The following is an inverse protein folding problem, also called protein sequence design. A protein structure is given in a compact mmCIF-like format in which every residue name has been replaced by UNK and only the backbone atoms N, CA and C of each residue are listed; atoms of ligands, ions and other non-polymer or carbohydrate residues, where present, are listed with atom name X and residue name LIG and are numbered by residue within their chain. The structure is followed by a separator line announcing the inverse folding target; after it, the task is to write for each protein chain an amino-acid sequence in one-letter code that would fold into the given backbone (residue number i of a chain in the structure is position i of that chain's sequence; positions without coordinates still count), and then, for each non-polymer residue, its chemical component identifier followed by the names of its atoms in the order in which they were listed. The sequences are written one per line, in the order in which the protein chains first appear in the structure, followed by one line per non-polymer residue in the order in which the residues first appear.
data_IF_690362839721
#
_entry.id   IF_690362839721
#
_cell.length_a   1.000
_cell.length_b   1.000
_cell.length_c   1.000
_cell.angle_alpha   90.00
_cell.angle_beta   90.00
_cell.angle_gamma   90.00
#
_symmetry.space_group_name_H-M   'P 1'
#
loop_
_entity.id
_entity.type
_entity.pdbx_description
1 polymer ?
#
# COMPACT_ATOMS: atom_id res chain seq x y z
N UNK A 1 -21.16 2.23 29.23
CA UNK A 1 -19.88 2.89 29.35
C UNK A 1 -19.29 3.54 28.88
N UNK A 2 -19.25 3.65 27.09
CA UNK A 2 -19.06 4.18 25.91
C UNK A 2 -19.77 5.79 26.09
N UNK A 3 -21.44 5.92 26.37
CA UNK A 3 -21.84 7.06 25.99
C UNK A 3 -21.15 8.09 27.17
N UNK A 4 -21.11 7.77 28.69
CA UNK A 4 -20.25 8.68 29.80
C UNK A 4 -19.12 8.56 29.46
N UNK A 5 -18.17 7.80 28.63
CA UNK A 5 -16.45 8.21 28.11
C UNK A 5 -16.79 9.47 26.91
N UNK A 6 -18.10 9.39 25.98
CA UNK A 6 -18.16 10.48 25.26
C UNK A 6 -18.53 11.73 25.87
N UNK A 7 -19.59 11.80 26.65
CA UNK A 7 -20.12 12.45 27.61
C UNK A 7 -18.90 13.44 27.95
N UNK A 8 -17.81 12.96 28.99
CA UNK A 8 -16.46 13.21 29.52
C UNK A 8 -15.76 13.67 28.48
N UNK A 9 -15.50 13.24 27.03
CA UNK A 9 -14.92 14.47 26.55
C UNK A 9 -15.35 15.12 26.00
N UNK A 10 -16.37 15.38 25.24
CA UNK A 10 -17.14 16.53 24.98
C UNK A 10 -17.37 18.04 26.15
N UNK A 11 -17.02 17.29 27.41
CA UNK A 11 -16.84 18.51 28.79
C UNK A 11 -15.36 19.17 28.38
N UNK A 12 -14.12 18.43 27.86
CA UNK A 12 -12.85 18.36 28.15
C UNK A 12 -12.72 20.52 27.72
N UNK A 13 -11.94 21.16 28.05
CA UNK A 13 -11.63 22.53 27.79
C UNK A 13 -10.94 22.13 26.92
N UNK A 14 -10.34 22.74 25.39
CA UNK A 14 -9.75 22.87 24.47
C UNK A 14 -8.29 22.58 24.19
N UNK A 15 -7.54 22.76 25.76
CA UNK A 15 -6.21 22.41 25.70
C UNK A 15 -5.93 20.82 26.23
N UNK A 16 -7.05 20.34 26.73
CA UNK A 16 -7.22 19.12 27.09
C UNK A 16 -7.88 17.82 25.87
N UNK A 17 -8.87 18.93 25.28
CA UNK A 17 -8.95 18.00 23.94
C UNK A 17 -8.03 17.82 22.90
N UNK A 18 -7.28 18.33 22.70
CA UNK A 18 -6.20 18.06 21.44
C UNK A 18 -5.22 17.13 22.05
N UNK A 19 -5.05 17.07 23.20
CA UNK A 19 -3.79 15.80 23.52
C UNK A 19 -5.03 14.46 23.49
N UNK A 20 -6.35 14.89 23.82
CA UNK A 20 -7.02 13.05 23.85
C UNK A 20 -6.89 13.22 22.27
N UNK A 21 -7.82 14.06 21.62
CA UNK A 21 -7.68 13.95 20.12
C UNK A 21 -6.70 12.68 19.17
N UNK A 22 -5.45 13.20 19.51
CA UNK A 22 -4.12 12.99 19.44
C UNK A 22 -4.34 11.54 19.93
N UNK A 23 -4.22 11.21 21.56
CA UNK A 23 -4.29 9.86 22.15
C UNK A 23 -5.11 9.17 21.46
N UNK A 24 -6.65 9.74 20.63
CA UNK A 24 -7.58 8.56 20.15
C UNK A 24 -7.05 8.65 19.04
N UNK A 25 -6.34 8.95 17.99
CA UNK A 25 -5.32 9.07 17.05
C UNK A 25 -5.04 7.65 16.92
N UNK A 26 -3.95 7.85 17.77
CA UNK A 26 -2.92 7.17 18.12
C UNK A 26 -3.71 5.43 18.37
N UNK A 27 -4.59 5.69 19.38
CA UNK A 27 -4.92 4.19 19.67
C UNK A 27 -5.74 3.96 18.36
N UNK A 28 -6.51 4.28 18.00
CA UNK A 28 -6.61 4.05 16.46
C UNK A 28 -6.12 3.52 15.42
N UNK A 29 -4.60 3.78 15.20
CA UNK A 29 -3.94 2.88 14.48
C UNK A 29 -3.71 1.35 14.82
N UNK A 30 -3.81 1.13 16.15
CA UNK A 30 -3.68 -0.39 16.66
C UNK A 30 -4.79 -1.06 15.85
N UNK A 31 -5.55 -0.45 15.19
CA UNK A 31 -6.99 -1.59 14.26
C UNK A 31 -6.11 -1.56 12.98
N UNK A 32 -4.85 -1.12 12.69
CA UNK A 32 -4.12 -1.12 11.04
C UNK A 32 -2.97 -2.85 11.52
N UNK A 33 -2.64 -2.93 10.82
CA UNK A 33 -1.71 -4.11 10.60
C UNK A 33 -0.27 -3.37 11.82
N UNK A 34 0.55 -4.25 12.57
CA UNK A 34 0.40 -6.04 12.76
C UNK A 34 -0.38 -5.89 13.76
N UNK A 35 -1.53 -5.15 14.51
CA UNK A 35 -1.55 -5.55 15.59
C UNK A 35 -3.08 -5.27 15.56
N UNK A 36 -4.30 -5.39 14.33
CA UNK A 36 -5.46 -5.40 14.31
C UNK A 36 -6.54 -5.57 14.97
N UNK A 37 -6.14 -4.60 16.23
CA UNK A 37 -7.28 -4.40 17.67
C UNK A 37 -8.89 -3.61 16.48
N UNK A 38 -8.83 -3.98 15.55
CA UNK A 38 -10.31 -3.24 15.21
C UNK A 38 -11.79 -2.79 16.32
N UNK A 39 -11.71 -3.23 17.14
CA UNK A 39 -12.84 -2.84 18.30
C UNK A 39 -12.60 -1.16 18.79
N UNK A 40 -10.62 -1.10 18.39
CA UNK A 40 -10.97 0.33 19.32
C UNK A 40 -11.32 1.26 18.57
N UNK A 41 -11.51 1.35 16.96
CA UNK A 41 -12.47 2.42 16.19
C UNK A 41 -13.52 2.72 17.06
N UNK A 42 -14.41 1.65 17.61
CA UNK A 42 -15.44 2.10 18.37
C UNK A 42 -15.39 3.05 19.61
N UNK A 43 -14.11 3.67 19.94
CA UNK A 43 -13.65 4.48 20.76
C UNK A 43 -13.08 5.57 20.11
N UNK A 44 -12.31 5.53 18.97
CA UNK A 44 -11.51 6.69 18.36
C UNK A 44 -12.43 7.39 17.56
N UNK A 45 -13.23 6.73 16.44
CA UNK A 45 -14.21 7.84 15.57
C UNK A 45 -15.56 8.36 16.30
N UNK A 46 -15.71 8.01 17.05
CA UNK A 46 -16.73 8.38 18.24
C UNK A 46 -16.13 9.22 18.75
N UNK A 47 -14.68 9.27 19.65
CA UNK A 47 -14.36 10.07 19.96
C UNK A 47 -14.14 11.68 19.52
N UNK A 48 -13.67 11.55 18.73
CA UNK A 48 -12.88 12.44 17.37
C UNK A 48 -14.76 12.87 17.01
N UNK A 49 -15.63 12.43 16.83
CA UNK A 49 -16.56 13.24 16.41
C UNK A 49 -17.51 13.38 18.08
N UNK A 50 -17.37 13.05 19.24
CA UNK A 50 -18.21 13.74 20.28
C UNK A 50 -16.88 15.49 20.48
N UNK A 51 -15.53 15.11 20.18
CA UNK A 51 -14.32 16.44 20.67
C UNK A 51 -14.57 17.38 19.58
N UNK A 52 -14.73 17.10 18.44
CA UNK A 52 -15.22 18.02 17.12
C UNK A 52 -16.46 18.85 16.78
N UNK A 53 -17.90 18.18 17.37
CA UNK A 53 -19.18 18.68 17.93
C UNK A 53 -19.43 19.52 19.07
N UNK A 54 -18.43 19.35 20.20
CA UNK A 54 -18.66 20.12 20.82
C UNK A 54 -17.39 21.16 21.26
N UNK A 55 -16.91 21.38 19.49
CA UNK A 55 -15.66 22.65 19.79
C UNK A 55 -16.72 23.62 19.70
N UNK A 56 -16.15 24.79 20.04
CA UNK A 56 -16.99 26.14 20.48
C UNK A 56 -16.68 26.75 19.02
N UNK A 57 -16.38 26.48 18.07
CA UNK A 57 -16.17 26.87 16.59
C UNK A 57 -15.56 26.37 15.47
N UNK A 58 -15.78 26.64 14.33
CA UNK A 58 -14.77 25.44 13.53
C UNK A 58 -13.51 25.44 13.58
N UNK A 59 -12.57 26.57 13.90
CA UNK A 59 -11.05 26.34 14.44
C UNK A 59 -10.97 25.18 15.08
N UNK A 60 -11.66 25.75 16.23
CA UNK A 60 -11.17 24.41 16.98
C UNK A 60 -11.35 23.01 16.52
N UNK A 61 -12.33 22.94 15.87
CA UNK A 61 -13.10 21.05 15.70
C UNK A 61 -12.13 20.99 14.21
N UNK A 62 -11.74 22.12 13.61
CA UNK A 62 -10.06 21.82 12.58
C UNK A 62 -8.89 21.26 13.67
N UNK A 63 -8.46 22.06 14.61
CA UNK A 63 -7.21 21.47 15.19
C UNK A 63 -7.57 20.43 16.28
N UNK A 64 -8.74 20.04 16.45
CA UNK A 64 -9.00 18.50 17.09
C UNK A 64 -9.06 17.11 15.73
N UNK A 65 -9.54 17.52 14.37
CA UNK A 65 -9.36 16.70 13.61
C UNK A 65 -8.02 16.62 13.29
N UNK A 66 -7.23 17.93 13.12
CA UNK A 66 -5.57 17.85 12.99
C UNK A 66 -4.87 17.10 13.55
N UNK A 67 -5.36 17.25 15.45
CA UNK A 67 -4.75 16.55 16.30
C UNK A 67 -5.15 14.84 16.19
N UNK A 68 -5.93 14.29 15.98
CA UNK A 68 -6.34 12.88 16.01
C UNK A 68 -5.76 12.44 15.14
N UNK A 69 -5.82 13.18 13.27
CA UNK A 69 -5.15 13.28 12.31
C UNK A 69 -3.95 12.58 12.37
N UNK A 70 -3.14 13.39 12.90
CA UNK A 70 -1.24 13.82 13.24
C UNK A 70 -1.36 12.35 14.46
N UNK A 71 -2.23 11.92 15.50
CA UNK A 71 -1.88 10.87 15.79
C UNK A 71 -1.67 9.60 15.61
N UNK A 72 -3.24 9.32 14.57
CA UNK A 72 -3.05 7.96 13.62
C UNK A 72 -1.91 7.80 12.92
N UNK A 73 -1.91 9.51 12.21
CA UNK A 73 -1.13 8.60 11.02
C UNK A 73 0.81 8.82 11.58
N UNK A 74 0.85 9.44 12.57
CA UNK A 74 2.38 9.15 13.25
C UNK A 74 2.45 7.95 13.50
N UNK A 75 1.43 7.35 14.15
CA UNK A 75 2.04 5.85 15.00
C UNK A 75 1.46 4.97 13.09
N UNK A 76 0.86 5.73 12.03
CA UNK A 76 0.44 4.38 11.13
C UNK A 76 1.63 5.02 9.94
N UNK A 77 2.06 5.62 10.20
CA UNK A 77 3.73 5.61 9.33
C UNK A 77 4.96 5.68 10.33
N UNK A 78 4.94 5.18 11.16
CA UNK A 78 6.19 5.07 11.96
C UNK A 78 7.31 4.73 11.34
N UNK A 79 7.33 3.79 10.46
CA UNK A 79 8.15 2.71 9.65
C UNK A 79 9.12 3.06 8.57
N UNK A 80 8.63 4.47 8.19
CA UNK A 80 8.92 5.21 7.27
C UNK A 80 10.21 5.38 7.65
N UNK A 81 10.68 5.88 9.16
CA UNK A 81 12.00 5.65 9.37
C UNK A 81 13.21 5.14 9.09
N UNK A 82 12.59 3.50 8.66
CA UNK A 82 13.35 2.48 8.61
C UNK A 82 14.18 2.92 7.09
N UNK A 83 13.41 3.55 6.40
CA UNK A 83 13.92 4.11 4.65
C UNK A 83 15.22 4.68 5.55
N UNK A 84 14.89 5.80 6.15
CA UNK A 84 16.07 6.63 6.33
C UNK A 84 17.37 6.28 6.89
N UNK A 85 17.13 5.13 7.84
CA UNK A 85 18.51 3.85 8.96
C UNK A 85 18.71 3.34 7.31
N UNK A 86 18.64 2.97 6.40
CA UNK A 86 19.23 2.26 5.46
C UNK A 86 20.79 3.17 4.76
N UNK A 87 20.81 4.39 4.85
CA UNK A 87 21.75 5.19 4.50
C UNK A 87 21.97 6.41 5.99
N UNK A 88 21.90 5.54 7.27
CA UNK A 88 22.09 6.45 8.82
C UNK A 88 23.16 7.63 8.70
N UNK A 89 24.42 6.96 7.66
CA UNK A 89 25.84 7.74 8.04
C UNK A 89 25.28 9.26 7.40
N UNK A 90 24.17 9.13 6.43
CA UNK A 90 24.10 10.71 6.21
C UNK A 90 22.63 11.43 6.29
N UNK A 91 21.75 10.45 6.41
CA UNK A 91 20.49 10.65 7.18
C UNK A 91 20.16 10.55 8.64
N UNK A 92 20.93 9.93 9.31
CA UNK A 92 20.14 9.67 10.44
C UNK A 92 19.47 11.16 11.73
N UNK A 93 20.09 12.39 10.86
CA UNK A 93 19.52 13.39 11.72
C UNK A 93 17.98 13.92 10.95
N UNK A 94 17.45 13.21 10.29
CA UNK A 94 15.77 13.27 10.07
C UNK A 94 14.90 11.60 10.62
N UNK A 95 15.96 10.88 11.48
CA UNK A 95 15.06 9.94 12.26
C UNK A 95 14.10 10.37 13.07
N UNK A 96 14.26 11.81 14.01
CA UNK A 96 13.03 11.76 14.99
C UNK A 96 12.04 12.87 13.99
N UNK A 97 12.06 12.96 12.77
CA UNK A 97 10.79 14.37 11.81
C UNK A 97 10.51 13.30 10.65
N UNK A 98 10.74 11.97 10.38
CA UNK A 98 10.55 10.99 9.38
C UNK A 98 8.99 11.22 9.54
N UNK A 99 8.86 10.47 10.18
CA UNK A 99 7.39 9.73 10.75
C UNK A 99 6.42 11.38 11.42
N UNK A 100 6.89 12.09 12.04
CA UNK A 100 6.09 13.27 12.45
C UNK A 100 5.52 14.44 11.22
N UNK A 101 6.60 14.28 10.32
CA UNK A 101 6.80 15.42 9.49
C UNK A 101 5.36 14.77 8.20
N UNK A 102 6.14 13.84 7.73
CA UNK A 102 4.94 12.54 6.96
C UNK A 102 3.07 12.77 7.25
N UNK A 103 3.36 12.31 8.47
CA UNK A 103 1.93 12.64 9.42
C UNK A 103 1.50 13.92 9.73
N UNK A 104 2.33 15.07 9.49
CA UNK A 104 0.89 16.34 9.06
C UNK A 104 0.48 16.57 8.15
N UNK A 105 1.43 16.63 6.83
CA UNK A 105 0.17 16.68 5.79
C UNK A 105 -1.05 15.76 6.07
N UNK A 106 -0.73 14.24 6.26
CA UNK A 106 -2.04 13.07 6.01
C UNK A 106 -2.66 13.68 6.80
N UNK A 107 -2.75 14.19 8.08
CA UNK A 107 -3.10 14.61 9.39
C UNK A 107 -4.31 15.54 8.71
N UNK A 108 -4.39 16.88 7.66
CA UNK A 108 -5.02 17.70 6.82
C UNK A 108 -6.02 16.86 6.49
N UNK A 109 -6.00 15.56 6.14
CA UNK A 109 -6.98 15.09 5.39
C UNK A 109 -8.44 14.49 6.85
N UNK A 110 -8.08 15.04 7.43
CA UNK A 110 -8.81 14.15 9.01
C UNK A 110 -9.43 15.72 9.23
N UNK A 111 -9.04 16.79 8.84
CA UNK A 111 -10.19 18.21 8.90
C UNK A 111 -11.32 18.58 8.74
N UNK A 112 -11.49 18.16 7.34
CA UNK A 112 -12.89 18.19 6.69
C UNK A 112 -14.08 17.08 7.60
N UNK A 113 -13.73 15.85 7.59
CA UNK A 113 -14.57 15.37 8.61
C UNK A 113 -14.73 15.08 9.59
N UNK A 114 -13.95 16.71 10.57
CA UNK A 114 -14.38 17.05 11.99
C UNK A 114 -14.91 18.08 11.71
N UNK A 115 -15.13 18.69 10.78
CA UNK A 115 -15.55 19.94 10.44
C UNK A 115 -16.94 19.80 9.96
N UNK A 116 -17.25 18.50 9.06
CA UNK A 116 -18.68 18.09 9.06
C UNK A 116 -19.41 17.42 10.24
N UNK A 117 -18.63 16.75 11.47
CA UNK A 117 -19.13 16.36 12.20
C UNK A 117 -19.69 17.80 13.28
N UNK A 118 -18.89 18.79 13.50
CA UNK A 118 -19.43 19.86 13.94
C UNK A 118 -20.82 20.78 13.19
N UNK A 119 -20.63 20.67 12.22
CA UNK A 119 -21.49 21.61 11.26
C UNK A 119 -23.07 20.79 11.43
N UNK A 120 -23.11 19.50 11.30
CA UNK A 120 -24.04 19.05 10.90
C UNK A 120 -24.46 18.72 12.37
N UNK A 121 -25.75 18.19 12.52
CA UNK A 121 -27.14 18.17 13.14
C UNK A 121 -27.04 16.79 14.24
N UNK A 122 -26.93 16.55 15.87
CA UNK A 122 -26.89 15.06 16.09
C UNK A 122 -27.65 13.97 15.42
N UNK A 123 -27.36 13.06 15.31
CA UNK A 123 -27.94 11.42 15.08
C UNK A 123 -27.44 11.42 13.70
N UNK A 124 -28.22 10.90 12.80
CA UNK A 124 -27.64 10.50 11.35
C UNK A 124 -27.19 11.32 9.91
N UNK A 125 -27.65 12.70 10.29
CA UNK A 125 -27.05 13.53 9.31
C UNK A 125 -25.28 13.76 9.55
N UNK A 126 -24.79 13.60 11.19
CA UNK A 126 -24.24 14.09 11.66
C UNK A 126 -23.14 12.46 10.99
N UNK A 127 -23.41 11.21 11.56
CA UNK A 127 -22.43 10.54 11.05
C UNK A 127 -22.69 10.11 9.34
N UNK A 128 -23.18 10.60 8.94
CA UNK A 128 -23.31 10.12 7.39
C UNK A 128 -22.70 10.97 7.24
N UNK A 129 -22.62 12.35 7.48
CA UNK A 129 -21.48 13.81 6.91
C UNK A 129 -20.10 13.38 7.06
N UNK A 130 -20.34 12.95 8.52
CA UNK A 130 -19.04 12.74 8.60
C UNK A 130 -18.16 11.29 8.45
N UNK A 131 -19.20 10.34 7.70
CA UNK A 131 -18.34 9.55 7.10
C UNK A 131 -18.07 8.88 5.24
N UNK A 132 -19.23 10.17 4.91
CA UNK A 132 -18.84 10.37 3.35
C UNK A 132 -18.04 11.15 3.53
N UNK A 133 -17.38 12.28 4.23
CA UNK A 133 -16.20 13.48 4.26
C UNK A 133 -15.14 12.52 4.16
N UNK A 134 -15.04 11.40 5.40
CA UNK A 134 -13.71 10.90 5.58
C UNK A 134 -13.71 9.59 4.36
N UNK A 135 -14.33 9.18 3.44
CA UNK A 135 -13.96 8.37 2.58
C UNK A 135 -13.74 9.07 1.27
N UNK A 136 -14.29 10.14 1.22
CA UNK A 136 -14.36 11.40 0.35
C UNK A 136 -12.51 12.20 0.69
N UNK A 137 -12.13 12.74 1.51
CA UNK A 137 -10.80 12.63 1.80
C UNK A 137 -9.73 11.56 1.87
N UNK A 138 -10.07 10.35 2.15
CA UNK A 138 -9.46 9.07 1.56
C UNK A 138 -9.27 9.00 -0.04
N UNK A 139 -10.75 8.88 -0.93
CA UNK A 139 -9.75 9.14 -2.33
C UNK A 139 -9.09 10.70 -2.34
N UNK A 140 -9.72 11.69 -2.30
CA UNK A 140 -8.62 12.82 -2.59
C UNK A 140 -7.39 12.66 -2.01
N UNK A 141 -6.72 11.89 -0.62
CA UNK A 141 -5.80 11.66 -0.54
C UNK A 141 -4.35 10.46 -1.29
N UNK A 142 -5.63 9.76 -2.25
CA UNK A 142 -5.20 9.03 -3.11
C UNK A 142 -5.05 9.50 -4.67
N UNK A 143 -5.04 10.55 -4.94
CA UNK A 143 -4.75 11.31 -6.17
C UNK A 143 -3.76 12.95 -5.69
N UNK A 144 -3.80 13.36 -4.32
CA UNK A 144 -3.50 14.60 -4.13
C UNK A 144 -1.89 15.00 -4.32
N UNK A 145 -1.09 15.64 -4.83
CA UNK A 145 0.40 15.36 -4.76
C UNK A 145 1.02 13.89 -5.33
N UNK A 146 0.77 13.40 -6.02
CA UNK A 146 0.76 12.13 -6.72
C UNK A 146 0.22 10.93 -5.97
N UNK A 147 -0.29 11.50 -4.48
CA UNK A 147 -1.11 10.34 -3.88
C UNK A 147 -0.15 9.44 -2.88
N UNK A 148 -1.04 9.26 -1.52
CA UNK A 148 -0.52 8.47 -0.60
C UNK A 148 -1.38 7.94 0.26
N UNK A 149 -2.24 6.56 -0.64
CA UNK A 149 -3.45 6.06 -0.07
C UNK A 149 -3.26 4.93 0.98
N UNK A 150 -1.81 5.63 1.96
CA UNK A 150 -1.40 4.21 3.08
C UNK A 150 -2.76 4.42 3.72
N UNK A 151 -2.90 2.89 4.25
CA UNK A 151 -3.89 2.89 5.67
C UNK A 151 -5.25 3.30 5.17
N UNK A 152 -5.43 3.12 4.68
CA UNK A 152 -7.37 3.22 4.36
C UNK A 152 -8.06 2.51 5.38
N UNK A 153 -9.44 2.79 5.92
CA UNK A 153 -9.68 2.56 7.12
C UNK A 153 -10.13 1.15 6.73
N UNK A 154 -10.60 0.82 5.16
CA UNK A 154 -11.01 -0.73 4.75
C UNK A 154 -10.05 -1.28 5.07
N UNK A 155 -8.51 -1.47 5.06
CA UNK A 155 -7.65 -2.50 5.41
C UNK A 155 -7.63 -2.76 6.61
N UNK A 156 -8.47 -2.41 7.15
CA UNK A 156 -9.04 -3.13 9.15
C UNK A 156 -9.22 -4.36 8.73
N UNK A 157 -9.91 -4.88 7.96
CA UNK A 157 -10.66 -5.87 7.49
C UNK A 157 -9.47 -6.75 7.09
N UNK A 158 -8.61 -6.65 6.53
CA UNK A 158 -7.40 -7.51 5.69
C UNK A 158 -6.49 -8.21 6.61
N UNK A 159 -6.87 -9.03 7.43
CA UNK A 159 -6.06 -9.47 8.79
C UNK A 159 -6.89 -11.16 8.32
N UNK A 160 -7.50 -11.50 7.92
CA UNK A 160 -7.67 -12.80 7.50
C UNK A 160 -8.61 -12.72 6.11
N UNK A 161 -9.10 -13.83 5.72
CA UNK A 161 -9.95 -13.99 4.01
C UNK A 161 -11.48 -13.56 4.59
N UNK A 162 -11.65 -14.22 5.49
CA UNK A 162 -13.50 -14.17 5.56
C UNK A 162 -13.48 -12.37 5.66
N UNK A 163 -13.02 -11.54 6.86
CA UNK A 163 -13.44 -10.42 7.06
C UNK A 163 -13.37 -8.96 5.61
N UNK A 164 -12.58 -9.32 4.86
CA UNK A 164 -12.52 -8.72 3.84
C UNK A 164 -13.22 -8.76 2.49
N UNK A 165 -13.61 -10.37 2.72
CA UNK A 165 -14.51 -10.18 1.57
C UNK A 165 -15.38 -9.63 0.58
N UNK A 166 -16.29 -8.76 1.40
CA UNK A 166 -16.90 -7.47 0.94
C UNK A 166 -16.24 -6.76 0.40
N UNK A 167 -14.76 -6.50 0.34
CA UNK A 167 -13.87 -5.29 -0.82
C UNK A 167 -14.35 -5.97 -2.36
N UNK A 168 -14.83 -6.52 -2.60
CA UNK A 168 -14.90 -7.46 -3.91
C UNK A 168 -16.64 -7.01 -4.44
N UNK A 169 -17.53 -6.17 -3.47
CA UNK A 169 -18.55 -5.78 -3.56
C UNK A 169 -18.67 -4.44 -3.84
N UNK A 170 -17.78 -3.58 -3.06
CA UNK A 170 -17.90 -2.30 -2.54
C UNK A 170 -16.54 -1.43 -2.69
N UNK A 171 -15.71 -2.20 -2.63
CA UNK A 171 -14.23 -1.78 -2.79
C UNK A 171 -13.17 -1.60 -1.43
N UNK A 172 -12.54 -1.06 -1.41
CA UNK A 172 -11.68 -0.64 0.13
C UNK A 172 -12.43 0.98 0.40
N UNK A 173 -12.49 1.38 -0.42
CA UNK A 173 -13.63 2.94 0.12
C UNK A 173 -15.08 2.40 0.28
N UNK A 174 -15.68 1.43 0.15
CA UNK A 174 -16.92 0.93 0.44
C UNK A 174 -16.80 0.69 1.93
N UNK A 175 -15.70 -0.04 2.02
CA UNK A 175 -15.59 -0.81 3.16
C UNK A 175 -14.90 0.49 4.33
N UNK A 176 -14.34 1.38 3.97
CA UNK A 176 -13.88 2.28 4.91
C UNK A 176 -15.59 3.06 5.38
N UNK A 177 -16.38 3.58 4.28
CA UNK A 177 -17.42 3.84 4.44
C UNK A 177 -18.18 3.20 5.45
N UNK A 178 -18.36 1.46 5.10
CA UNK A 178 -19.76 0.60 6.37
C UNK A 178 -18.62 0.94 7.89
N UNK A 179 -16.91 0.68 8.11
CA UNK A 179 -16.03 0.82 8.91
C UNK A 179 -16.39 1.65 9.62
N UNK A 180 -16.53 2.79 9.27
CA UNK A 180 -16.41 4.37 10.40
C UNK A 180 -18.16 4.30 10.30
N UNK A 181 -19.21 4.11 9.47
CA UNK A 181 -20.53 4.01 10.10
C UNK A 181 -20.63 3.60 10.75
N UNK A 182 -19.89 1.83 11.24
CA UNK A 182 -20.41 0.95 12.26
C UNK A 182 -20.17 1.06 13.73
N UNK A 183 -18.75 2.22 13.93
CA UNK A 183 -17.87 2.75 14.51
C UNK A 183 -18.80 3.79 15.18
N UNK A 184 -18.97 4.36 14.69
CA UNK A 184 -19.76 6.01 14.65
C UNK A 184 -21.32 5.17 15.32
N UNK A 185 -21.81 4.07 15.12
CA UNK A 185 -23.04 4.01 15.58
C UNK A 185 -23.81 4.05 17.02
N UNK A 186 -22.64 4.03 17.98
CA UNK A 186 -22.89 4.24 19.82
C UNK A 186 -23.59 5.70 19.81
N UNK A 187 -23.14 6.45 18.59
CA UNK A 187 -23.58 8.14 18.98
C UNK A 187 -25.15 8.18 18.46
N UNK A 188 -25.76 7.56 18.43
CA UNK A 188 -27.33 7.31 18.34
C UNK A 188 -28.03 6.89 19.20
N UNK A 189 -27.81 6.21 20.31
CA UNK A 189 -27.79 5.71 21.85
C UNK A 189 -28.94 4.53 21.58
N UNK A 190 -29.33 4.29 20.43
CA UNK A 190 -29.95 3.50 19.73
C UNK A 190 -29.65 1.91 20.00
N UNK A 191 -30.32 0.98 20.49
CA UNK A 191 -30.13 -0.29 20.47
C UNK A 191 -30.53 -0.65 19.20
N UNK A 192 -31.34 -0.11 18.17
CA UNK A 192 -31.81 -0.69 16.93
C UNK A 192 -30.48 -0.67 16.05
N UNK A 193 -30.44 0.61 16.26
CA UNK A 193 -28.89 0.43 15.28
C UNK A 193 -27.79 -0.22 15.66
N UNK A 194 -27.66 -0.43 16.67
CA UNK A 194 -26.42 -1.33 17.53
C UNK A 194 -26.36 -2.60 17.16
N UNK A 195 -27.99 -3.30 16.95
CA UNK A 195 -28.72 -4.54 16.10
C UNK A 195 -28.45 -4.62 14.78
N UNK A 196 -28.61 -3.27 14.14
CA UNK A 196 -28.37 -3.54 12.84
C UNK A 196 -26.96 -3.35 12.19
N UNK A 197 -26.40 -2.78 12.86
CA UNK A 197 -24.47 -2.49 13.12
C UNK A 197 -24.06 -4.08 13.02
N UNK A 198 -24.51 -4.70 13.82
CA UNK A 198 -24.73 -6.41 14.52
C UNK A 198 -24.89 -7.53 12.78
N UNK A 199 -26.32 -7.17 11.92
CA UNK A 199 -27.00 -7.81 11.13
C UNK A 199 -25.72 -7.53 10.13
N UNK A 200 -25.03 -5.94 9.61
CA UNK A 200 -24.32 -5.65 8.71
C UNK A 200 -23.12 -6.45 8.94
N UNK A 201 -22.64 -6.64 10.29
CA UNK A 201 -21.15 -7.40 10.32
C UNK A 201 -21.70 -8.87 9.98
N UNK A 202 -22.51 -9.42 10.39
CA UNK A 202 -23.13 -10.93 10.22
C UNK A 202 -23.21 -11.05 8.43
N UNK A 203 -24.26 -9.97 7.96
CA UNK A 203 -24.07 -10.50 6.63
C UNK A 203 -22.57 -10.23 5.68
N UNK A 204 -21.78 -9.18 6.42
CA UNK A 204 -20.45 -9.90 5.51
C UNK A 204 -19.81 -10.66 6.17
N UNK A 205 -19.46 -11.38 7.22
CA UNK A 205 -18.94 -12.36 7.64
C UNK A 205 -20.30 -13.73 6.88
N UNK A 206 -21.60 -13.59 6.42
CA UNK A 206 -22.07 -15.17 6.02
C UNK A 206 -21.67 -14.82 4.05
N UNK A 207 -21.83 -13.41 3.47
CA UNK A 207 -21.25 -13.33 2.47
C UNK A 207 -20.02 -13.68 2.09
N UNK A 208 -19.07 -13.47 2.97
CA UNK A 208 -17.65 -13.85 3.34
C UNK A 208 -17.60 -15.48 2.88
N UNK A 209 -18.27 -16.15 4.37
CA UNK A 209 -18.47 -17.56 4.42
C UNK A 209 -18.83 -18.32 3.00
N UNK A 210 -20.08 -17.71 2.17
CA UNK A 210 -20.26 -18.35 0.95
C UNK A 210 -19.52 -18.22 -0.19
N UNK A 211 -18.65 -16.74 -0.09
CA UNK A 211 -17.65 -17.07 -1.22
C UNK A 211 -16.45 -17.63 -1.29
N UNK A 212 -15.79 -17.84 0.13
CA UNK A 212 -14.97 -18.66 0.65
C UNK A 212 -15.23 -20.10 0.54
N UNK A 213 -16.45 -20.50 0.03
CA UNK A 213 -16.68 -21.85 0.35
C UNK A 213 -17.66 -22.48 -1.36
N UNK A 214 -16.85 -20.89 -2.17
CA UNK A 214 -17.10 -21.49 -3.82
C UNK A 214 -16.15 -22.04 -3.97
N UNK A 215 -15.66 -22.61 -4.74
CA UNK A 215 -14.66 -24.18 -5.61
C UNK A 215 -14.00 -22.60 -6.00
N UNK A 216 -12.44 -23.02 -6.27
CA UNK A 216 -11.43 -22.35 -7.04
C UNK A 216 -11.47 -22.28 -8.34
N UNK A 217 -11.51 -21.23 -9.16
CA UNK A 217 -11.01 -21.43 -10.17
C UNK A 217 -10.70 -22.76 -10.90
N UNK A 218 -10.44 -22.93 -12.06
CA UNK A 218 -9.43 -24.05 -12.62
C UNK A 218 -8.13 -23.95 -12.37
N UNK A 219 -7.19 -24.64 -11.82
CA UNK A 219 -5.77 -24.67 -11.82
C UNK A 219 -5.16 -24.26 -13.62
N UNK A 220 -4.46 -23.48 -13.81
CA UNK A 220 -3.85 -23.34 -15.22
C UNK A 220 -2.72 -23.77 -15.29
N UNK A 221 -2.58 -24.66 -16.38
CA UNK A 221 -1.26 -25.52 -16.37
C UNK A 221 0.10 -24.46 -16.22
N UNK A 222 0.21 -24.56 -15.05
CA UNK A 222 1.39 -22.91 -15.18
C UNK A 222 2.30 -23.12 -13.39
N UNK A 223 2.86 -23.43 -12.93
CA UNK A 223 3.68 -23.43 -12.03
C UNK A 223 4.42 -22.36 -12.10
N UNK A 224 3.86 -21.78 -10.72
CA UNK A 224 4.70 -20.38 -10.41
C UNK A 224 5.80 -20.60 -9.20
N UNK A 225 7.45 -20.27 -9.53
CA UNK A 225 8.59 -20.20 -8.40
C UNK A 225 8.56 -18.65 -8.11
N UNK A 226 8.27 -18.68 -6.34
CA UNK A 226 8.74 -17.46 -6.46
C UNK A 226 10.12 -17.35 -5.84
N UNK A 227 11.81 -16.73 -6.35
CA UNK A 227 12.96 -17.14 -5.92
C UNK A 227 12.83 -15.69 -5.10
N UNK A 228 13.39 -16.06 -3.56
CA UNK A 228 13.76 -14.87 -2.71
C UNK A 228 15.30 -15.13 -2.41
N UNK A 229 15.96 -13.91 -2.70
CA UNK A 229 17.43 -13.75 -2.55
C UNK A 229 17.84 -13.20 -1.15
N UNK A 230 17.11 -12.93 -0.59
CA UNK A 230 17.37 -12.65 0.47
C UNK A 230 18.63 -11.60 0.95
N UNK A 231 19.05 -10.70 -0.32
CA UNK A 231 19.92 -10.08 -0.14
C UNK A 231 19.53 -8.83 0.46
N UNK A 232 20.96 -8.54 1.46
CA UNK A 232 20.95 -7.79 2.46
C UNK A 232 20.92 -5.78 1.66
N UNK A 233 20.15 -4.80 1.73
CA UNK A 233 20.74 -3.84 1.36
C UNK A 233 21.21 -2.80 0.94
N UNK A 234 22.10 -2.98 2.05
CA UNK A 234 23.86 -2.39 1.94
C UNK A 234 24.81 -2.97 0.98
N UNK A 235 24.25 -4.12 0.43
CA UNK A 235 25.04 -5.13 -0.19
C UNK A 235 24.57 -4.67 -1.45
N UNK A 236 22.96 -4.70 -1.87
CA UNK A 236 22.28 -4.41 -2.96
C UNK A 236 22.89 -3.99 -4.23
N UNK A 237 24.08 -2.86 -3.44
CA UNK A 237 24.19 -1.31 -4.75
C UNK A 237 25.67 -1.58 -4.90
N UNK A 238 26.68 -2.91 -4.09
CA UNK A 238 27.64 -2.72 -4.63
C UNK A 238 28.41 -3.38 -5.73
N UNK A 239 29.07 -2.69 -6.29
CA UNK A 239 30.21 -3.41 -7.82
C UNK A 239 30.22 -4.82 -7.14
N UNK A 240 31.27 -5.19 -6.14
CA UNK A 240 32.09 -6.14 -5.93
C UNK A 240 30.53 -7.28 -5.52
N UNK A 241 29.59 -6.98 -5.18
CA UNK A 241 28.09 -8.41 -5.03
C UNK A 241 27.79 -8.62 -6.29
N UNK A 242 27.50 -7.89 -7.40
CA UNK A 242 26.18 -8.01 -8.50
C UNK A 242 26.94 -9.27 -8.91
N UNK A 243 27.78 -9.73 -9.46
CA UNK A 243 28.03 -11.36 -9.48
C UNK A 243 27.73 -11.99 -8.60
N UNK A 244 28.23 -11.87 -7.24
CA UNK A 244 27.60 -13.50 -6.44
C UNK A 244 26.28 -13.05 -6.50
N UNK A 245 25.48 -12.19 -6.04
CA UNK A 245 24.09 -11.70 -5.83
C UNK A 245 23.19 -12.80 -7.06
N UNK A 246 23.52 -11.99 -8.42
CA UNK A 246 23.22 -12.99 -9.70
C UNK A 246 23.26 -14.53 -9.42
N UNK A 247 24.69 -15.30 -8.94
CA UNK A 247 24.99 -16.28 -9.05
C UNK A 247 23.51 -16.84 -8.14
N UNK A 248 23.53 -16.59 -7.22
CA UNK A 248 22.51 -16.78 -5.84
C UNK A 248 21.24 -16.90 -6.76
N UNK A 249 20.63 -15.66 -7.19
CA UNK A 249 19.47 -16.38 -7.91
C UNK A 249 19.05 -17.08 -9.29
N UNK A 250 20.29 -17.29 -9.98
CA UNK A 250 20.50 -18.21 -11.20
C UNK A 250 20.71 -19.83 -10.05
N UNK A 251 21.04 -20.13 -9.37
CA UNK A 251 21.67 -21.35 -8.06
C UNK A 251 19.93 -21.71 -7.79
N UNK A 252 19.59 -20.47 -7.05
CA UNK A 252 18.05 -20.87 -6.59
C UNK A 252 16.98 -20.88 -7.50
N UNK A 253 17.20 -20.26 -8.62
CA UNK A 253 16.21 -20.69 -9.78
C UNK A 253 16.63 -22.24 -10.51
N UNK A 254 17.74 -22.47 -10.70
CA UNK A 254 17.69 -23.83 -10.99
C UNK A 254 17.13 -24.38 -10.38
N UNK A 255 17.96 -24.77 -8.73
CA UNK A 255 17.26 -25.53 -7.97
C UNK A 255 15.63 -26.03 -7.85
N UNK A 256 14.63 -24.51 -7.40
CA UNK A 256 13.40 -24.26 -7.34
C UNK A 256 12.83 -25.03 -8.50
N UNK A 257 13.30 -24.67 -9.94
CA UNK A 257 12.78 -24.51 -11.10
C UNK A 257 12.29 -26.59 -11.52
N UNK A 258 13.20 -27.41 -10.92
CA UNK A 258 13.88 -28.45 -11.04
C UNK A 258 12.40 -29.44 -10.21
N UNK A 259 12.52 -29.02 -8.68
CA UNK A 259 11.72 -29.18 -8.05
C UNK A 259 10.18 -29.29 -8.31
N UNK A 260 9.90 -27.78 -9.33
CA UNK A 260 8.52 -27.38 -9.59
C UNK A 260 7.82 -28.65 -10.69
N UNK A 261 9.50 -28.54 -11.67
CA UNK A 261 9.45 -29.71 -12.68
C UNK A 261 8.48 -31.20 -12.04
N UNK A 262 9.23 -31.63 -11.27
CA UNK A 262 8.89 -33.09 -10.28
C UNK A 262 8.02 -33.25 -9.56
N UNK A 263 7.45 -31.87 -9.06
CA UNK A 263 6.32 -31.97 -8.67
C UNK A 263 5.42 -32.27 -9.45
N UNK A 264 5.39 -31.17 -10.42
CA UNK A 264 3.79 -30.78 -11.06
C UNK A 264 3.85 -31.34 -13.04
N UNK A 265 4.74 -32.44 -13.07
CA UNK A 265 4.95 -33.29 -14.67
C UNK A 265 4.33 -32.20 -16.12
N UNK A 266 5.00 -31.97 -17.10
CA UNK A 266 4.19 -31.36 -18.09
C UNK A 266 3.50 -29.78 -17.92
N UNK A 267 3.71 -29.50 -16.71
CA UNK A 267 3.32 -27.70 -16.34
C UNK A 267 3.63 -26.96 -16.57
N UNK A 268 3.67 -26.04 -17.24
CA UNK A 268 4.74 -24.76 -17.80
C UNK A 268 5.43 -24.33 -16.41
N UNK A 269 6.45 -23.86 -16.58
CA UNK A 269 7.11 -23.03 -15.36
C UNK A 269 7.81 -21.54 -15.34
N UNK A 270 7.03 -20.58 -14.40
CA UNK A 270 7.14 -19.60 -14.64
C UNK A 270 8.05 -18.59 -13.22
N UNK A 271 9.18 -18.52 -13.29
CA UNK A 271 10.02 -17.90 -12.27
C UNK A 271 9.90 -16.76 -12.36
N UNK A 272 9.80 -16.06 -10.48
CA UNK A 272 10.17 -14.90 -10.27
C UNK A 272 10.94 -14.28 -9.13
N UNK A 273 11.24 -13.42 -10.09
CA UNK A 273 12.27 -12.76 -9.30
C UNK A 273 11.59 -11.26 -8.77
N UNK A 274 12.46 -11.16 -7.52
CA UNK A 274 11.53 -9.45 -6.81
C UNK A 274 12.18 -8.42 -7.52
N UNK A 275 11.61 -7.10 -7.43
CA UNK A 275 12.03 -5.96 -7.60
C UNK A 275 13.27 -5.58 -7.72
N UNK A 276 14.18 -5.12 -8.81
CA UNK A 276 15.52 -5.22 -8.57
C UNK A 276 16.47 -6.43 -8.51
N UNK A 277 15.42 -7.50 -8.81
CA UNK A 277 16.99 -8.81 -8.20
C UNK A 277 18.04 -8.91 -9.11
N UNK A 278 17.79 -8.99 -10.34
CA UNK A 278 18.71 -8.64 -11.16
C UNK A 278 19.26 -7.29 -11.10
N UNK A 279 21.11 -7.29 -10.69
CA UNK A 279 22.11 -6.05 -10.78
C UNK A 279 22.65 -5.81 -12.19
N UNK A 280 21.85 -6.62 -13.29
CA UNK A 280 22.24 -6.71 -14.36
C UNK A 280 21.19 -5.62 -15.16
N UNK A 281 20.99 -4.93 -16.22
CA UNK A 281 19.94 -4.47 -17.05
C UNK A 281 19.92 -5.43 -18.19
N UNK A 282 18.74 -6.78 -17.57
CA UNK A 282 18.51 -7.86 -18.13
C UNK A 282 17.60 -7.56 -19.64
N UNK A 283 17.14 -6.74 -19.32
CA UNK A 283 16.64 -6.34 -21.33
C UNK A 283 18.09 -5.72 -22.06
N UNK A 284 18.77 -6.04 -21.93
CA UNK A 284 19.99 -4.90 -22.47
C UNK A 284 21.12 -6.24 -22.13
N UNK A 285 21.18 -6.81 -21.88
CA UNK A 285 22.52 -7.26 -21.31
C UNK A 285 22.57 -8.90 -21.91
N UNK A 286 22.98 -8.96 -22.76
CA UNK A 286 22.63 -10.80 -23.93
C UNK A 286 23.98 -11.72 -23.35
N UNK A 287 25.03 -11.28 -22.06
CA UNK A 287 25.55 -12.25 -21.07
C UNK A 287 24.63 -12.51 -20.06
N UNK A 288 24.07 -11.62 -19.36
CA UNK A 288 23.16 -12.21 -18.11
C UNK A 288 21.75 -12.81 -19.06
N UNK A 289 21.09 -12.76 -20.33
CA UNK A 289 19.83 -13.16 -20.55
C UNK A 289 20.99 -14.52 -20.47
N UNK A 290 21.93 -14.77 -21.05
CA UNK A 290 22.52 -15.66 -21.75
C UNK A 290 22.47 -16.99 -20.24
N UNK A 291 23.01 -16.42 -18.91
CA UNK A 291 22.93 -17.07 -18.07
C UNK A 291 21.90 -17.21 -17.07
N UNK A 292 20.79 -16.55 -17.35
CA UNK A 292 19.51 -17.05 -17.13
C UNK A 292 18.80 -18.42 -18.11
N UNK A 293 19.03 -18.19 -19.13
CA UNK A 293 18.45 -19.01 -20.04
C UNK A 293 19.09 -20.47 -19.42
N UNK A 294 20.11 -20.08 -19.25
CA UNK A 294 21.33 -21.75 -18.87
C UNK A 294 20.37 -22.02 -17.57
N UNK A 295 20.19 -21.39 -16.60
CA UNK A 295 19.70 -21.70 -15.30
C UNK A 295 17.80 -22.22 -15.32
N UNK A 296 17.56 -21.88 -16.43
CA UNK A 296 16.02 -22.07 -16.83
C UNK A 296 15.72 -23.42 -17.80
N UNK A 297 15.01 -24.70 -17.07
CA UNK A 297 14.37 -25.40 -17.63
C UNK A 297 14.10 -25.05 -18.93
N UNK A 298 14.05 -26.10 -20.00
CA UNK A 298 13.53 -25.83 -21.05
C UNK A 298 11.92 -25.55 -21.09
N UNK A 299 11.20 -24.44 -21.83
CA UNK A 299 9.78 -24.23 -22.42
C UNK A 299 9.37 -23.45 -21.04
N UNK A 300 10.58 -23.15 -20.14
CA UNK A 300 10.19 -22.58 -18.98
C UNK A 300 10.41 -20.35 -19.26
N UNK A 301 9.73 -19.88 -18.29
CA UNK A 301 10.20 -18.50 -18.31
C UNK A 301 10.52 -17.60 -17.09
N UNK A 302 11.56 -16.81 -16.94
CA UNK A 302 12.02 -15.89 -16.09
C UNK A 302 10.84 -14.48 -16.14
N UNK A 303 10.09 -13.81 -15.13
CA UNK A 303 9.37 -12.56 -14.73
C UNK A 303 10.38 -11.82 -13.33
N UNK A 304 11.43 -11.15 -14.09
CA UNK A 304 12.18 -10.45 -13.50
C UNK A 304 12.21 -8.85 -13.21
N UNK A 305 12.59 -8.47 -11.79
CA UNK A 305 12.16 -6.99 -11.67
C UNK A 305 14.12 -6.88 -11.78
N UNK A 306 14.05 -5.94 -12.66
CA UNK A 306 15.50 -5.37 -13.30
C UNK A 306 15.11 -3.65 -13.08
N UNK A 307 16.64 -3.55 -13.83
CA UNK A 307 16.36 -1.67 -14.15
C UNK A 307 16.13 -1.92 -15.76
N UNK A 308 15.59 -1.00 -16.89
CA UNK A 308 15.92 -0.43 -18.04
C UNK A 308 16.57 0.39 -18.08
N UNK A 309 16.98 0.94 -19.04
CA UNK A 309 17.99 1.97 -19.55
C UNK A 309 17.61 1.91 -21.02
N UNK A 310 17.72 3.71 -21.23
CA UNK A 310 17.13 4.27 -22.74
C UNK A 310 18.28 5.23 -23.18
N UNK A 311 18.91 4.97 -24.22
CA UNK A 311 20.52 6.08 -24.42
C UNK A 311 19.72 6.59 -25.97
N UNK A 312 20.20 7.94 -26.37
CA UNK A 312 20.26 8.39 -27.55
C UNK A 312 20.75 7.96 -28.17
N UNK A 313 20.75 8.19 -29.50
CA UNK A 313 21.81 8.01 -30.37
C UNK A 313 23.07 8.54 -30.57
N UNK A 314 23.30 9.39 -29.48
CA UNK A 314 24.99 9.58 -28.86
C UNK A 314 25.35 9.05 -27.79
N UNK A 315 24.42 7.90 -27.17
CA UNK A 315 24.83 6.95 -26.16
C UNK A 315 24.92 7.62 -25.02
N UNK A 316 24.45 8.65 -25.14
CA UNK A 316 24.14 9.40 -23.85
C UNK A 316 22.78 8.57 -23.04
N UNK A 317 23.07 8.35 -21.77
CA UNK A 317 21.83 8.04 -20.94
C UNK A 317 20.67 9.07 -20.94
N UNK A 318 19.53 9.02 -21.15
CA UNK A 318 18.37 9.81 -21.18
C UNK A 318 17.23 9.34 -20.52
N UNK A 319 16.83 8.27 -20.41
CA UNK A 319 15.76 7.44 -18.91
C UNK A 319 16.28 6.32 -18.47
N UNK A 320 16.06 6.39 -17.35
CA UNK A 320 16.35 4.65 -16.19
C UNK A 320 15.25 4.45 -16.17
N UNK A 321 14.23 3.10 -15.72
CA UNK A 321 12.91 2.70 -15.10
C UNK A 321 13.16 1.22 -14.56
N UNK A 322 12.24 1.49 -13.14
CA UNK A 322 12.40 0.28 -12.79
C UNK A 322 11.05 -0.42 -13.04
N UNK A 323 11.78 -1.41 -14.05
CA UNK A 323 11.00 -3.00 -14.97
C UNK A 323 10.67 -3.64 -14.11
N UNK A 324 9.62 -4.80 -14.74
CA UNK A 324 10.38 -6.04 -14.90
C UNK A 324 10.25 -6.45 -16.22
N UNK A 325 11.02 -7.38 -16.51
CA UNK A 325 11.53 -7.97 -18.11
C UNK A 325 10.39 -9.60 -18.05
N UNK A 326 9.86 -10.42 -19.00
CA UNK A 326 9.70 -11.33 -19.05
C UNK A 326 10.65 -11.69 -19.89
N UNK A 327 11.77 -13.29 -19.91
CA UNK A 327 12.69 -13.72 -20.37
C UNK A 327 12.13 -15.25 -20.88
N UNK A 328 12.21 -15.85 -21.84
CA UNK A 328 12.67 -17.41 -22.17
C UNK A 328 13.38 -18.06 -21.80
N UNK A 329 13.29 -19.71 -21.85
CA UNK A 329 14.81 -19.94 -21.89
C UNK A 329 15.43 -20.19 -22.88
N UNK A 330 15.63 -19.34 -23.92
CA UNK A 330 16.42 -18.82 -24.78
C UNK A 330 17.16 -17.74 -24.38
N UNK A 331 16.38 -16.89 -23.74
CA UNK A 331 17.00 -15.46 -23.22
C UNK A 331 16.55 -14.68 -23.99
N UNK A 332 15.23 -15.09 -24.83
CA UNK A 332 14.72 -13.88 -25.44
C UNK A 332 13.45 -12.96 -24.79
N UNK A 333 13.43 -11.49 -25.39
CA UNK A 333 12.57 -10.62 -23.98
C UNK A 333 11.16 -10.61 -25.03
N UNK A 334 10.08 -11.54 -23.99
CA UNK A 334 8.65 -11.74 -24.31
C UNK A 334 7.99 -10.65 -23.90
N UNK A 335 8.09 -9.42 -22.83
CA UNK A 335 7.55 -8.96 -22.07
C UNK A 335 8.79 -7.93 -21.45
N UNK A 336 7.94 -6.77 -21.59
CA UNK A 336 8.50 -5.71 -20.37
C UNK A 336 7.20 -4.19 -19.99
N UNK A 337 7.62 -4.46 -18.40
CA UNK A 337 6.92 -3.26 -17.89
C UNK A 337 7.66 -2.36 -16.98
N UNK A 338 7.72 -1.10 -17.28
CA UNK A 338 7.98 -0.37 -16.56
C UNK A 338 7.12 0.33 -15.95
N UNK A 339 7.65 0.72 -14.73
CA UNK A 339 6.77 1.09 -13.43
C UNK A 339 6.20 2.61 -13.71
N UNK A 340 4.83 2.39 -13.08
CA UNK A 340 4.13 3.91 -13.97
C UNK A 340 4.10 5.23 -12.87
N UNK A 341 4.14 4.54 -11.39
CA UNK A 341 3.43 5.26 -10.36
C UNK A 341 4.75 5.19 -9.40
N UNK A 342 6.10 6.51 -9.78
CA UNK A 342 6.97 6.01 -9.03
C UNK A 342 6.96 6.67 -7.31
N UNK A 343 7.71 6.31 -6.51
CA UNK A 343 7.86 6.63 -4.93
C UNK A 343 8.65 7.92 -4.67
N UNK A 344 7.80 8.73 -4.49
CA UNK A 344 8.73 10.25 -4.10
C UNK A 344 9.83 10.21 -3.27
N UNK A 345 10.67 11.24 -3.03
CA UNK A 345 12.03 10.95 -2.51
C UNK A 345 12.57 9.66 -2.39
N UNK A 346 12.17 8.49 -3.12
CA UNK A 346 12.85 7.29 -3.69
C UNK A 346 13.24 6.94 -4.67
N UNK A 347 12.56 7.17 -5.12
CA UNK A 347 12.99 6.80 -6.91
C UNK A 347 12.88 8.34 -7.88
N UNK A 348 12.43 9.38 -7.75
CA UNK A 348 12.44 10.58 -7.78
C UNK A 348 12.41 11.62 -7.20
N UNK A 349 13.03 12.72 -6.89
CA UNK A 349 13.07 14.30 -6.57
C UNK A 349 11.72 15.33 -6.29
N UNK A 350 11.05 15.20 -5.88
CA UNK A 350 10.07 16.16 -6.16
C UNK A 350 10.39 17.22 -5.97
N UNK A 351 9.68 18.47 -6.94
CA UNK A 351 10.80 19.77 -7.19
C UNK A 351 12.22 19.94 -6.68
N UNK A 352 12.48 18.97 -7.84
CA UNK A 352 13.97 19.20 -7.78
C UNK A 352 14.96 20.71 -8.40
N UNK A 353 15.54 21.27 -7.44
CA UNK A 353 16.07 22.68 -7.54
C UNK A 353 15.78 23.18 -7.02
N UNK A 354 14.26 23.26 -6.28
CA UNK A 354 14.01 23.92 -5.35
C UNK A 354 14.45 23.46 -3.31
N UNK A 355 14.73 21.80 -3.47
CA UNK A 355 15.09 21.39 -2.13
C UNK A 355 16.15 21.11 -2.59
N UNK A 356 17.49 21.84 -2.06
CA UNK A 356 19.07 21.48 -1.78
C UNK A 356 19.30 19.97 -1.04
N UNK A 357 18.38 18.64 -1.51
CA UNK A 357 18.64 17.21 -0.65
C UNK A 357 18.23 16.23 -1.67
N UNK A 358 19.24 15.27 -2.13
CA UNK A 358 18.67 14.23 -3.00
C UNK A 358 18.85 13.14 -2.36
N UNK A 359 17.86 12.73 -2.15
CA UNK A 359 17.58 11.07 -1.27
C UNK A 359 17.62 9.63 -2.02
N UNK A 360 17.26 10.14 -3.65
CA UNK A 360 17.28 8.96 -4.85
C UNK A 360 18.58 8.21 -4.81
N UNK A 361 18.33 6.89 -4.92
CA UNK A 361 19.45 5.96 -4.63
C UNK A 361 19.85 5.73 -5.82
N UNK A 362 21.09 6.03 -6.94
CA UNK A 362 21.70 5.64 -8.23
C UNK A 362 21.79 6.81 -9.30
N UNK A 363 22.10 7.99 -8.63
CA UNK A 363 23.08 8.92 -8.88
C UNK A 363 21.77 9.32 -10.35
N UNK A 364 20.34 9.11 -10.68
CA UNK A 364 19.82 9.61 -11.80
C UNK A 364 17.99 9.01 -11.31
N UNK A 365 17.01 10.08 -11.38
CA UNK A 365 16.22 9.66 -10.86
C UNK A 365 15.67 8.79 -11.77
N UNK A 366 14.61 7.85 -11.54
CA UNK A 366 13.81 7.08 -12.41
C UNK A 366 12.68 7.67 -13.45
N UNK A 367 12.41 7.30 -14.29
CA UNK A 367 11.50 7.77 -15.41
C UNK A 367 9.88 6.82 -15.27
N UNK A 368 8.93 7.40 -15.29
CA UNK A 368 7.81 7.06 -15.28
C UNK A 368 7.20 5.90 -16.78
N UNK A 369 6.81 4.90 -16.43
CA UNK A 369 5.95 4.17 -17.52
C UNK A 369 5.17 4.92 -17.74
N UNK A 370 4.60 4.07 -19.20
CA UNK A 370 3.43 4.57 -19.34
C UNK A 370 2.06 4.14 -19.18
N UNK A 371 1.86 3.65 -17.63
CA UNK A 371 1.04 3.34 -17.11
C UNK A 371 0.58 1.35 -17.07
N UNK A 372 -0.39 1.27 -17.25
CA UNK A 372 -0.84 0.09 -16.75
C UNK A 372 -0.48 -0.76 -17.92
N UNK A 373 -0.56 -1.84 -17.63
CA UNK A 373 0.48 -2.70 -19.11
C UNK A 373 -0.45 -4.36 -18.52
N UNK A 374 -1.20 -4.93 -19.08
CA UNK A 374 -1.12 -6.40 -19.55
C UNK A 374 -0.48 -6.87 -19.95
N UNK A 375 0.50 -8.09 -19.53
CA UNK A 375 1.57 -8.74 -20.21
C UNK A 375 0.85 -9.89 -20.83
N UNK A 376 0.80 -10.46 -21.75
CA UNK A 376 0.57 -11.99 -22.08
C UNK A 376 1.66 -12.85 -23.18
N UNK A 377 3.16 -12.88 -22.51
CA UNK A 377 3.74 -13.82 -23.10
C UNK A 377 3.18 -15.23 -24.18
N UNK A 378 3.69 -15.70 -24.60
CA UNK A 378 3.24 -17.31 -25.07
C UNK A 378 3.25 -18.16 -23.96
N UNK A 379 2.06 -18.93 -23.37
CA UNK A 379 2.28 -19.81 -22.67
C UNK A 379 1.94 -19.52 -21.28
N UNK A 380 1.90 -18.22 -20.83
CA UNK A 380 1.59 -17.92 -19.76
C UNK A 380 0.23 -17.06 -19.94
N UNK A 381 -0.60 -17.41 -18.50
CA UNK A 381 -2.30 -16.25 -18.84
C UNK A 381 -1.85 -14.86 -19.01
N UNK A 382 -2.13 -14.37 -19.28
CA UNK A 382 -2.27 -12.60 -19.32
C UNK A 382 -1.71 -12.01 -17.41
N UNK A 383 -1.29 -11.15 -17.18
CA UNK A 383 -1.10 -10.54 -15.72
C UNK A 383 -0.79 -9.24 -16.33
N UNK A 384 -1.00 -8.28 -15.35
CA UNK A 384 -0.37 -6.76 -14.89
C UNK A 384 0.73 -7.35 -13.94
N UNK A 385 1.64 -6.22 -14.38
CA UNK A 385 2.68 -5.46 -13.89
C UNK A 385 2.53 -4.59 -12.81
N UNK A 386 2.84 -5.02 -11.59
CA UNK A 386 2.65 -3.85 -10.45
C UNK A 386 3.87 -3.74 -9.42
N UNK A 387 4.82 -3.45 -9.62
CA UNK A 387 6.43 -2.50 -8.85
C UNK A 387 5.93 -1.95 -7.76
N UNK A 388 5.80 -3.21 -6.77
CA UNK A 388 6.34 -2.28 -5.12
C UNK A 388 5.02 -1.37 -4.55
N UNK A 389 5.44 -0.21 -4.62
CA UNK A 389 4.16 1.35 -4.32
C UNK A 389 2.55 1.16 -5.36
N UNK A 390 2.79 0.48 -6.29
CA UNK A 390 1.90 0.71 -7.32
C UNK A 390 0.43 -0.18 -6.72
N UNK A 391 0.83 -1.07 -6.26
CA UNK A 391 -0.51 -1.99 -5.38
C UNK A 391 -1.20 -1.43 -4.16
N UNK A 392 -0.85 -0.13 -4.12
CA UNK A 392 -2.05 0.32 -2.99
C UNK A 392 -2.78 1.27 -3.59
N UNK A 393 -2.61 1.45 -4.82
CA UNK A 393 -3.73 2.84 -5.63
C UNK A 393 -4.65 1.56 -6.36
N UNK A 394 -5.95 1.49 -5.62
CA UNK A 394 -6.91 0.50 -5.58
C UNK A 394 -7.60 1.05 -7.12
N UNK A 395 -7.20 2.46 -7.55
CA UNK A 395 -8.14 2.18 -8.90
C UNK A 395 -7.25 2.22 -10.06
N UNK A 396 -5.79 1.89 -9.97
CA UNK A 396 -4.66 1.18 -10.78
C UNK A 396 -4.21 0.11 -10.64
N UNK A 397 -4.65 -0.99 -10.35
CA UNK A 397 -4.50 -2.39 -10.50
C UNK A 397 -4.86 -2.85 -11.37
N UNK A 398 -5.71 -2.79 -12.28
CA UNK A 398 -6.19 -3.80 -13.63
C UNK A 398 -7.31 -2.73 -14.14
N UNK A 399 -6.85 -2.59 -15.64
CA UNK A 399 -7.55 -2.11 -16.82
C UNK A 399 -9.01 -1.90 -16.40
N UNK A 400 -9.90 -3.11 -15.96
CA UNK A 400 -10.93 -3.78 -15.79
C UNK A 400 -11.62 -2.88 -14.88
N UNK A 401 -12.76 -2.42 -15.09
CA UNK A 401 -13.52 -1.65 -14.32
C UNK A 401 -14.24 -2.40 -13.40
N UNK A 402 -13.64 -2.55 -11.45
CA UNK A 402 -13.77 -3.23 -10.31
C UNK A 402 -14.27 -2.49 -9.03
N UNK A 403 -15.00 -2.13 -8.76
CA UNK A 403 -15.38 -1.12 -7.38
C UNK A 403 -14.39 -1.03 -6.63
#
# INVERSE_FOLDING_TARGET
MIQRFLDSLARLPFRRALPAAFLLGLVSALALPPVHAVPVLLLGFPGLVALAAAARDWKRAAWIGFAWGWGHHLAGVYWVTYAILTDAAHFWWLVPFAAPALAVPLALFCVPPALAARALPPGWPRILGFAGTWVAMEMLRGVAFTGFPWNLIGTVWAFAALPVQGAALIGVHGLSLVTVLLACLPLLGSRRALAGGVLVLAGFAGFGAWRLSQPDPPAQPVQLVLVQGNVAQDLKWRADQRMPIFRRYLDLTAEAARHAAAEAPGSRIAVIWPETASPFLLAQDPEARRLVAEALPPGAELIAGTVRAEWGPDSVLRRVYNSLVVLDDRGEVLGVYDKAHLVPFGEYMPLSGLIPIRMVVGGMDFSAGPGLVALAPPGLPPFGGLICYEVIFPGAVTPSPRP
#
